data_IF_720671982441
#
_entry.id   IF_720671982441
#
_cell.length_a   1.000
_cell.length_b   1.000
_cell.length_c   1.000
_cell.angle_alpha   90.00
_cell.angle_beta   90.00
_cell.angle_gamma   90.00
#
_symmetry.space_group_name_H-M   'P 1'
#
loop_
_entity.id
_entity.type
_entity.pdbx_description
1 polymer ?
#
# COMPACT_ATOMS: atom_id res chain seq x y z
N UNK A 1 16.31 -15.53 63.79
CA UNK A 1 15.21 -15.14 62.58
C UNK A 1 16.56 -14.58 61.33
N UNK A 2 16.80 -14.91 60.55
CA UNK A 2 17.81 -14.99 59.48
C UNK A 2 17.55 -14.47 58.56
N UNK A 3 17.77 -13.17 58.11
CA UNK A 3 17.65 -12.86 56.71
C UNK A 3 18.69 -13.13 55.57
N UNK A 4 18.57 -13.35 54.92
CA UNK A 4 18.97 -13.82 53.77
C UNK A 4 19.82 -13.04 52.80
N UNK A 5 20.84 -12.93 52.83
CA UNK A 5 21.35 -11.97 51.74
C UNK A 5 21.21 -12.00 50.27
N UNK A 6 20.97 -11.56 50.11
CA UNK A 6 20.87 -11.41 48.08
C UNK A 6 22.23 -11.06 47.54
N UNK A 7 22.90 -12.07 46.57
CA UNK A 7 24.29 -11.97 46.62
C UNK A 7 23.65 -11.29 45.11
N UNK A 8 23.97 -10.28 44.81
CA UNK A 8 23.75 -9.55 43.38
C UNK A 8 25.08 -9.71 43.12
N UNK A 9 25.15 -10.80 42.08
CA UNK A 9 26.26 -11.08 40.62
C UNK A 9 26.82 -9.93 39.65
N UNK A 10 27.16 -8.66 40.48
CA UNK A 10 28.10 -8.28 39.32
C UNK A 10 28.71 -8.76 38.21
N UNK A 11 27.91 -8.76 37.41
CA UNK A 11 28.74 -9.14 35.60
C UNK A 11 29.57 -8.28 35.23
N UNK A 12 30.67 -8.34 35.30
CA UNK A 12 31.86 -7.55 34.68
C UNK A 12 31.67 -7.24 32.99
N UNK A 13 31.61 -6.21 32.81
CA UNK A 13 31.40 -6.35 30.65
C UNK A 13 32.69 -7.55 30.51
N UNK A 14 33.67 -7.91 30.70
CA UNK A 14 34.50 -8.78 30.43
C UNK A 14 34.08 -9.87 30.50
N UNK A 15 33.35 -10.64 31.48
CA UNK A 15 32.81 -11.66 31.59
C UNK A 15 31.80 -11.86 30.60
N UNK A 16 30.93 -11.33 30.11
CA UNK A 16 29.56 -10.88 29.37
C UNK A 16 30.23 -11.26 27.43
N UNK A 17 31.48 -10.72 27.34
CA UNK A 17 32.15 -10.85 26.63
C UNK A 17 32.89 -12.34 26.09
N UNK A 18 33.28 -13.10 27.21
CA UNK A 18 33.73 -14.62 27.28
C UNK A 18 32.70 -15.78 27.29
N UNK A 19 31.19 -15.25 27.41
CA UNK A 19 30.29 -16.31 27.30
C UNK A 19 29.94 -16.20 25.84
N UNK A 20 29.58 -14.96 25.35
CA UNK A 20 29.39 -14.81 23.82
C UNK A 20 29.91 -15.30 22.94
N UNK A 21 31.20 -16.31 23.14
CA UNK A 21 31.67 -16.38 22.17
C UNK A 21 31.74 -18.04 21.69
N UNK A 22 30.57 -18.95 22.02
CA UNK A 22 30.67 -20.08 22.01
C UNK A 22 29.25 -20.27 21.71
N UNK A 23 28.39 -19.57 21.43
CA UNK A 23 27.13 -19.93 21.42
C UNK A 23 26.59 -19.39 20.33
N UNK A 24 27.01 -19.23 19.27
CA UNK A 24 26.06 -17.82 18.03
C UNK A 24 26.86 -19.02 16.35
N UNK A 25 27.09 -20.17 16.62
CA UNK A 25 27.39 -21.30 15.45
C UNK A 25 26.24 -21.70 15.18
N UNK A 26 24.76 -21.88 16.00
CA UNK A 26 23.62 -22.92 15.57
C UNK A 26 22.05 -21.90 15.03
N UNK A 27 22.81 -20.72 15.26
CA UNK A 27 21.06 -19.77 14.88
C UNK A 27 21.21 -19.84 12.71
N UNK A 28 22.26 -19.79 12.51
CA UNK A 28 22.64 -19.59 11.14
C UNK A 28 21.64 -20.21 9.89
N UNK A 29 20.68 -21.39 10.59
CA UNK A 29 20.71 -22.35 9.72
C UNK A 29 18.99 -22.15 9.24
N UNK A 30 18.54 -21.34 10.09
CA UNK A 30 17.02 -20.51 9.58
C UNK A 30 17.37 -19.43 8.67
N UNK A 31 17.56 -20.32 7.72
CA UNK A 31 16.75 -18.37 6.46
C UNK A 31 16.16 -17.87 6.54
N UNK A 32 16.46 -17.01 7.48
CA UNK A 32 15.83 -15.38 7.40
C UNK A 32 15.91 -15.17 5.66
N UNK A 33 15.97 -14.87 5.25
CA UNK A 33 15.51 -14.85 4.22
C UNK A 33 14.96 -13.55 4.18
N UNK A 34 15.25 -12.52 3.49
CA UNK A 34 14.66 -11.09 3.69
C UNK A 34 13.32 -11.61 2.59
N UNK A 35 12.20 -11.49 3.02
CA UNK A 35 11.22 -12.11 1.52
C UNK A 35 11.00 -10.30 1.38
N UNK A 36 11.98 -10.05 -0.16
CA UNK A 36 11.91 -8.89 -0.51
C UNK A 36 10.40 -9.08 -1.06
N UNK A 37 9.59 -8.18 -0.39
CA UNK A 37 8.35 -7.77 -1.06
C UNK A 37 8.31 -7.08 -2.27
N UNK A 38 8.25 -7.94 -3.43
CA UNK A 38 9.18 -7.98 -4.45
C UNK A 38 7.49 -7.14 -5.11
N UNK A 39 7.63 -6.00 -5.59
CA UNK A 39 6.05 -5.50 -5.92
C UNK A 39 5.49 -5.84 -7.29
N UNK A 40 4.75 -6.38 -7.14
CA UNK A 40 4.53 -7.35 -8.21
C UNK A 40 2.67 -7.32 -8.66
N UNK A 41 1.78 -7.54 -9.68
CA UNK A 41 0.58 -7.64 -9.82
C UNK A 41 -0.04 -8.50 -8.97
N UNK A 42 0.46 -9.57 -8.57
CA UNK A 42 -0.58 -10.48 -7.17
C UNK A 42 -0.87 -9.86 -5.75
N UNK A 43 0.52 -9.10 -5.35
CA UNK A 43 0.25 -8.41 -4.51
C UNK A 43 -1.23 -7.18 -4.71
N UNK A 44 -0.77 -6.14 -5.58
CA UNK A 44 -2.13 -5.42 -6.05
C UNK A 44 -3.48 -6.31 -5.81
N UNK A 45 -3.60 -7.04 -6.14
CA UNK A 45 -4.59 -8.26 -6.70
C UNK A 45 -5.37 -8.63 -5.62
N UNK A 46 -4.41 -9.10 -4.60
CA UNK A 46 -4.48 -9.75 -3.23
C UNK A 46 -4.76 -8.28 -2.33
N UNK A 47 -3.93 -7.46 -2.71
CA UNK A 47 -4.65 -5.57 -1.63
C UNK A 47 -5.90 -5.47 -2.08
N UNK A 48 -6.41 -5.59 -3.45
CA UNK A 48 -7.82 -5.23 -3.74
C UNK A 48 -8.57 -5.58 -3.57
N UNK A 49 -8.42 -7.45 -3.48
CA UNK A 49 -9.66 -8.19 -2.87
C UNK A 49 -9.95 -8.20 -1.30
N UNK A 50 -8.85 -7.42 -0.84
CA UNK A 50 -9.04 -7.37 1.11
C UNK A 50 -9.81 -5.97 1.10
N UNK A 51 -9.66 -5.30 0.40
CA UNK A 51 -10.10 -3.64 0.06
C UNK A 51 -11.89 -3.84 0.09
N UNK A 52 -11.88 -4.67 -0.97
CA UNK A 52 -13.17 -4.67 -1.69
C UNK A 52 -14.16 -6.21 -0.99
N UNK A 53 -13.41 -7.14 0.16
CA UNK A 53 -13.59 -7.92 0.97
C UNK A 53 -14.19 -8.62 0.38
N UNK A 54 -13.53 -9.44 -0.81
CA UNK A 54 -13.69 -10.35 -1.81
C UNK A 54 -15.25 -10.04 -3.22
N UNK A 55 -15.93 -8.62 -2.99
CA UNK A 55 -17.05 -8.83 -3.71
C UNK A 55 -16.74 -8.21 -5.10
N UNK A 56 -17.42 -8.96 -6.03
CA UNK A 56 -17.49 -8.24 -7.25
C UNK A 56 -17.63 -7.12 -7.90
N UNK A 57 -16.49 -6.68 -8.35
CA UNK A 57 -15.95 -5.44 -9.37
C UNK A 57 -16.54 -5.34 -10.62
N UNK A 58 -17.44 -4.35 -10.18
CA UNK A 58 -17.87 -3.91 -11.42
C UNK A 58 -17.51 -2.78 -12.59
N UNK A 59 -17.41 -2.64 -13.70
CA UNK A 59 -17.45 -1.70 -14.55
C UNK A 59 -18.57 -0.51 -14.45
N UNK A 60 -17.83 0.80 -15.24
CA UNK A 60 -19.05 1.78 -15.27
C UNK A 60 -18.46 3.02 -14.40
N UNK A 61 -18.95 3.43 -13.10
CA UNK A 61 -19.00 4.48 -12.73
C UNK A 61 -17.84 5.16 -12.49
N UNK A 62 -16.87 4.63 -12.42
CA UNK A 62 -15.33 5.45 -12.76
C UNK A 62 -14.38 5.57 -13.38
N UNK A 63 -14.25 6.85 -13.49
CA UNK A 63 -13.60 7.56 -14.45
C UNK A 63 -11.89 8.12 -13.84
N UNK A 64 -10.94 7.51 -15.00
CA UNK A 64 -9.54 7.74 -14.49
C UNK A 64 -8.61 8.70 -15.68
N UNK A 65 -8.36 10.08 -15.17
CA UNK A 65 -7.58 10.63 -16.21
C UNK A 65 -6.05 11.14 -16.03
N UNK A 66 -5.22 9.82 -16.53
CA UNK A 66 -4.19 9.62 -15.99
C UNK A 66 -3.04 9.63 -17.67
N UNK A 67 -1.84 10.46 -17.23
CA UNK A 67 -1.20 10.25 -18.88
C UNK A 67 -0.74 8.97 -18.89
N UNK A 68 -0.75 8.79 -20.56
CA UNK A 68 -0.28 7.30 -21.18
C UNK A 68 1.30 7.46 -20.91
N UNK A 69 1.91 8.40 -20.61
CA UNK A 69 3.72 8.99 -20.86
C UNK A 69 3.43 9.81 -19.80
N UNK A 70 4.70 9.76 -18.74
CA UNK A 70 5.47 10.49 -18.03
C UNK A 70 6.77 10.69 -17.70
N UNK A 71 7.32 11.58 -17.71
CA UNK A 71 8.59 11.94 -17.89
C UNK A 71 8.84 11.94 -16.26
N UNK A 72 7.94 12.53 -15.11
CA UNK A 72 8.56 12.42 -13.96
C UNK A 72 7.55 10.99 -13.25
N UNK A 73 7.99 10.13 -12.60
CA UNK A 73 6.90 8.72 -11.85
C UNK A 73 6.95 9.45 -10.60
N UNK A 74 8.07 10.43 -10.34
CA UNK A 74 7.55 10.55 -8.80
C UNK A 74 6.43 11.34 -8.67
N UNK A 75 5.76 12.03 -9.57
CA UNK A 75 5.03 13.08 -9.48
C UNK A 75 3.93 12.94 -10.64
N UNK A 76 3.01 11.85 -10.82
CA UNK A 76 2.22 11.72 -11.50
C UNK A 76 0.97 12.05 -11.51
N UNK A 77 0.25 13.05 -11.91
CA UNK A 77 -0.90 13.60 -11.73
C UNK A 77 -1.93 12.43 -12.62
N UNK A 78 -2.93 12.33 -11.13
CA UNK A 78 -3.99 11.41 -11.70
C UNK A 78 -5.44 12.60 -11.30
N UNK A 79 -6.29 12.38 -11.95
CA UNK A 79 -7.94 13.14 -11.87
C UNK A 79 -8.62 11.49 -11.89
N UNK A 80 -9.50 11.82 -10.73
CA UNK A 80 -10.23 10.69 -10.56
C UNK A 80 -11.94 11.07 -10.09
N UNK A 81 -12.87 10.51 -10.90
CA UNK A 81 -14.24 10.68 -11.02
C UNK A 81 -14.99 9.61 -10.67
N UNK A 82 -15.93 9.95 -9.65
CA UNK A 82 -16.99 8.45 -9.87
C UNK A 82 -18.60 8.73 -9.80
N UNK A 83 -19.06 8.59 -10.93
CA UNK A 83 -20.42 9.21 -10.99
C UNK A 83 -21.20 8.68 -10.42
N UNK A 84 -21.50 9.40 -9.68
CA UNK A 84 -22.95 9.05 -8.34
C UNK A 84 -23.38 10.61 -8.16
N UNK A 85 -24.72 10.23 -7.60
CA UNK A 85 -25.71 11.21 -6.87
C UNK A 85 -25.29 11.99 -6.27
N UNK A 86 -24.74 10.90 -5.33
CA UNK A 86 -24.06 11.97 -3.48
C UNK A 86 -24.83 12.50 -2.89
N UNK A 87 -26.12 11.29 -2.94
CA UNK A 87 -27.57 11.16 -2.06
C UNK A 87 -27.50 10.77 -0.88
N UNK A 88 -28.08 10.88 0.87
CA UNK A 88 -27.95 10.28 1.61
C UNK A 88 -27.82 8.82 1.60
N UNK A 89 -28.70 8.41 0.37
CA UNK A 89 -28.85 6.93 0.28
C UNK A 89 -27.90 6.05 -1.05
N UNK A 90 -27.74 7.04 -1.48
CA UNK A 90 -26.73 6.69 -2.63
C UNK A 90 -25.28 8.10 -3.07
N UNK A 91 -24.53 7.73 -2.25
CA UNK A 91 -22.97 7.73 -2.41
C UNK A 91 -21.92 7.08 -2.46
N UNK A 92 -21.02 7.48 -2.84
CA UNK A 92 -19.22 7.16 -2.87
C UNK A 92 -18.63 7.37 -1.35
N UNK A 93 -18.55 5.80 -0.41
CA UNK A 93 -18.17 5.44 0.73
C UNK A 93 -16.40 6.19 0.45
N UNK A 94 -16.11 5.57 -0.31
CA UNK A 94 -14.59 5.42 -0.26
C UNK A 94 -13.85 5.14 -1.58
N UNK A 95 -13.05 5.44 -2.02
CA UNK A 95 -12.23 6.03 -3.56
C UNK A 95 -10.37 5.11 -3.21
N UNK A 96 -10.32 3.85 -3.41
CA UNK A 96 -9.00 3.36 -3.81
C UNK A 96 -8.46 3.66 -4.20
N UNK A 97 -6.97 3.48 -4.92
CA UNK A 97 -6.04 3.87 -6.12
C UNK A 97 -4.89 3.02 -5.44
N UNK A 98 -4.59 1.90 -6.31
CA UNK A 98 -3.58 0.82 -6.18
C UNK A 98 -2.84 0.80 -7.74
N UNK A 99 -1.18 0.87 -7.37
CA UNK A 99 -0.56 0.73 -8.65
C UNK A 99 -0.33 -0.79 -8.26
N UNK A 100 -0.25 -1.72 -9.77
CA UNK A 100 0.34 -2.93 -9.99
C UNK A 100 1.91 -3.36 -9.36
N UNK A 101 2.61 -2.45 -9.49
CA UNK A 101 4.31 -2.52 -9.71
C UNK A 101 5.03 -1.44 -8.52
N UNK A 102 4.23 -0.81 -7.71
CA UNK A 102 5.04 -0.09 -6.56
C UNK A 102 4.98 -1.14 -5.17
N UNK A 103 5.54 -0.97 -4.65
CA UNK A 103 6.43 -2.16 -3.54
C UNK A 103 4.81 -1.68 -2.64
N UNK A 104 4.39 -0.59 -2.68
CA UNK A 104 3.19 -0.33 -1.47
C UNK A 104 1.88 -0.27 -2.98
N UNK A 105 1.27 -1.68 -3.21
CA UNK A 105 0.29 -1.61 -3.90
C UNK A 105 -0.85 -0.14 -3.56
N UNK A 106 -1.17 -0.17 -2.12
CA UNK A 106 -2.37 0.98 -2.36
C UNK A 106 -1.68 2.49 -1.65
N UNK A 107 -1.57 3.46 -3.04
CA UNK A 107 -0.99 4.71 -2.73
C UNK A 107 -1.56 5.89 -2.19
N UNK A 108 -3.19 5.63 -2.40
CA UNK A 108 -4.16 6.93 -1.63
C UNK A 108 -5.49 6.04 -1.56
N UNK A 109 -6.21 6.53 -0.84
CA UNK A 109 -7.04 5.92 -0.35
C UNK A 109 -7.86 7.68 0.37
N UNK A 110 -9.55 7.82 -0.22
CA UNK A 110 -10.42 8.75 -0.27
C UNK A 110 -11.49 8.54 0.71
N UNK A 111 -12.08 8.65 1.42
CA UNK A 111 -13.38 8.92 2.02
C UNK A 111 -14.02 9.67 1.69
N UNK A 112 -15.54 10.09 1.25
CA UNK A 112 -16.68 10.46 0.46
C UNK A 112 -17.81 10.41 1.80
N UNK A 113 -18.85 11.39 1.66
CA UNK A 113 -20.29 11.56 2.04
C UNK A 113 -21.11 11.99 1.10
N UNK A 114 -22.10 11.98 1.65
CA UNK A 114 -23.30 12.92 1.13
C UNK A 114 -22.91 13.97 1.00
N UNK A 115 -22.07 14.75 1.88
CA UNK A 115 -21.81 16.01 1.89
C UNK A 115 -21.01 17.08 0.89
N UNK A 116 -20.41 15.59 0.38
CA UNK A 116 -19.02 16.02 -0.60
C UNK A 116 -19.68 16.59 -2.00
N UNK A 117 -20.27 16.40 -2.41
CA UNK A 117 -21.03 17.01 -3.23
C UNK A 117 -21.06 16.09 -4.56
N UNK A 118 -19.28 15.97 -4.54
CA UNK A 118 -18.95 15.16 -6.22
C UNK A 118 -17.87 14.22 -5.25
N UNK A 119 -17.92 12.74 -5.67
CA UNK A 119 -16.90 12.21 -5.69
C UNK A 119 -15.55 12.12 -6.47
N UNK A 120 -14.76 13.43 -6.32
CA UNK A 120 -13.85 13.88 -7.49
C UNK A 120 -12.81 14.20 -6.80
N UNK A 121 -11.33 13.71 -7.38
CA UNK A 121 -10.23 14.41 -6.58
C UNK A 121 -9.12 14.28 -7.67
N UNK A 122 -8.49 15.32 -7.79
CA UNK A 122 -7.03 15.38 -8.18
C UNK A 122 -6.02 15.51 -7.41
N UNK A 123 -4.70 14.56 -7.61
CA UNK A 123 -3.49 14.69 -6.97
C UNK A 123 -2.48 13.95 -7.33
N UNK A 124 -1.37 14.02 -6.95
CA UNK A 124 -0.08 13.64 -7.34
C UNK A 124 0.09 12.01 -6.71
N UNK A 125 0.46 11.17 -7.56
CA UNK A 125 1.10 9.50 -7.23
C UNK A 125 2.48 9.32 -7.97
N UNK A 126 3.18 8.45 -7.27
CA UNK A 126 4.34 7.51 -7.11
C UNK A 126 4.13 6.69 -8.24
N UNK A 127 4.50 6.71 -9.58
CA UNK A 127 4.85 5.20 -10.85
C UNK A 127 5.96 5.01 -10.82
N UNK A 128 6.30 3.96 -9.97
CA UNK A 128 7.51 3.74 -9.70
C UNK A 128 8.14 3.27 -10.87
N UNK A 129 7.23 2.61 -11.78
CA UNK A 129 7.88 2.04 -13.37
C UNK A 129 6.59 2.06 -13.80
N UNK A 130 6.43 1.58 -15.64
CA UNK A 130 5.66 1.63 -16.17
C UNK A 130 4.33 0.79 -16.02
N UNK A 131 2.78 0.69 -15.45
CA UNK A 131 2.53 -0.30 -15.02
C UNK A 131 0.48 0.41 -15.03
N UNK A 132 0.28 -0.40 -14.56
CA UNK A 132 -1.07 -0.62 -14.77
C UNK A 132 -2.05 0.53 -13.19
N UNK A 133 -2.44 1.32 -13.09
CA UNK A 133 -3.73 2.19 -12.18
C UNK A 133 -4.32 1.40 -12.60
N UNK A 134 -5.28 0.86 -10.60
CA UNK A 134 -6.34 0.50 -10.69
C UNK A 134 -7.43 1.54 -9.47
N UNK A 135 -8.28 1.46 -9.80
CA UNK A 135 -9.06 2.39 -9.17
C UNK A 135 -10.22 1.88 -9.17
N UNK A 136 -10.45 1.96 -7.57
CA UNK A 136 -11.96 0.70 -6.92
C UNK A 136 -12.65 2.15 -5.95
N UNK A 137 -13.83 1.98 -6.16
CA UNK A 137 -14.98 2.83 -5.20
C UNK A 137 -15.93 1.98 -4.89
N UNK A 138 -15.89 2.24 -3.21
CA UNK A 138 -16.88 1.62 -2.89
C UNK A 138 -18.29 2.55 -2.40
N UNK A 139 -19.12 1.80 -2.76
CA UNK A 139 -20.82 2.93 -2.79
C UNK A 139 -21.48 2.47 -0.97
N UNK A 140 -22.06 3.35 -1.04
CA UNK A 140 -23.38 3.27 0.06
C UNK A 140 -24.06 2.31 0.19
N UNK A 141 -24.25 1.57 -1.05
CA UNK A 141 -24.85 -0.04 -1.36
C UNK A 141 -23.86 -1.26 -1.12
N UNK A 142 -22.73 -0.60 -0.77
CA UNK A 142 -21.79 -1.99 -0.43
C UNK A 142 -21.40 -2.81 -2.08
N UNK A 143 -21.61 -2.23 -2.58
CA UNK A 143 -21.18 -2.58 -4.30
C UNK A 143 -19.84 -1.72 -4.51
N UNK A 144 -18.86 -2.12 -5.63
CA UNK A 144 -17.77 -1.98 -5.57
C UNK A 144 -17.70 -1.77 -7.33
N UNK A 145 -17.09 -0.28 -7.72
CA UNK A 145 -16.77 -0.37 -9.24
C UNK A 145 -15.54 0.28 -9.40
N UNK A 146 -14.83 -0.29 -10.51
CA UNK A 146 -13.23 0.09 -10.67
C UNK A 146 -12.90 0.57 -11.92
N UNK A 147 -11.89 1.38 -12.38
CA UNK A 147 -11.44 1.77 -13.78
C UNK A 147 -10.05 1.17 -13.59
N UNK A 148 -9.76 0.96 -14.69
CA UNK A 148 -7.71 0.94 -14.93
C UNK A 148 -7.54 1.81 -16.20
N UNK A 149 -6.32 2.29 -15.66
CA UNK A 149 -5.34 3.27 -16.59
C UNK A 149 -4.29 2.95 -16.44
N UNK A 150 -3.36 2.42 -17.60
CA UNK A 150 -2.08 2.60 -17.90
C UNK A 150 -1.12 3.54 -17.92
N UNK A 151 -0.20 3.46 -17.38
CA UNK A 151 0.85 4.81 -17.34
C UNK A 151 2.37 4.38 -17.70
N UNK A 152 3.05 4.52 -18.71
CA UNK A 152 4.39 4.28 -19.05
C UNK A 152 5.28 5.38 -18.30
N UNK A 153 5.88 5.59 -18.02
CA UNK A 153 7.61 6.03 -17.35
C UNK A 153 8.38 5.53 -18.24
N UNK A 154 8.59 7.10 -18.56
CA UNK A 154 9.94 7.22 -19.77
C UNK A 154 11.56 6.97 -19.04
N UNK A 155 12.30 6.14 -20.15
CA UNK A 155 13.26 5.65 -19.44
C UNK A 155 14.73 6.89 -19.04
N UNK A 156 15.07 6.41 -17.36
CA UNK A 156 15.34 7.68 -17.40
C UNK A 156 15.27 8.49 -16.33
N UNK A 157 13.55 8.13 -16.14
CA UNK A 157 13.21 9.51 -14.94
C UNK A 157 12.35 8.58 -13.86
N UNK A 158 13.23 7.22 -13.37
CA UNK A 158 13.38 6.60 -12.32
C UNK A 158 14.29 7.08 -11.71
N UNK A 159 13.86 8.32 -10.82
CA UNK A 159 14.48 8.73 -9.53
C UNK A 159 15.34 8.13 -8.55
N UNK A 160 16.49 7.98 -8.50
CA UNK A 160 17.58 7.12 -7.57
C UNK A 160 16.69 7.48 -6.49
N UNK A 161 16.54 6.72 -5.62
CA UNK A 161 15.91 6.78 -4.32
C UNK A 161 16.73 5.19 -3.32
#
# INVERSE_FOLDING_TARGET
MSIQQINEYKLSRRQVLAFGGAGFITAALFGLTPVEAEASPKEAKKKLAQLTRGAELKKGLVKITLPALTQDGSRTRIKVSVDSPMTEINYVKAVHVLAERNTVPEIASYSFGPLSGKAEFTTRIRVARSQTIIVAAEMSDGSFHYAKARCKVARGAGGCG
#
